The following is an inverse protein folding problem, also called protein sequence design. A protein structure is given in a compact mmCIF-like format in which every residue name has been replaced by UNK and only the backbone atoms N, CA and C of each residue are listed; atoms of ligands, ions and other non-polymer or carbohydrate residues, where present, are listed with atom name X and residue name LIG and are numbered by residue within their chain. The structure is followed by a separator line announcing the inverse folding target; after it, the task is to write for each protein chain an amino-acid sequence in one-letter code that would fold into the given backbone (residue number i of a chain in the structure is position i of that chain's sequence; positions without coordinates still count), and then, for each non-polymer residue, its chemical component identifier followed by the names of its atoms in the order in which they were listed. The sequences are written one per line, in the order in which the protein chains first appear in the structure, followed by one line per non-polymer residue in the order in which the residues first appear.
data_IF_678684448563
#
_entry.id   IF_678684448563
#
_cell.length_a   1.000
_cell.length_b   1.000
_cell.length_c   1.000
_cell.angle_alpha   90.00
_cell.angle_beta   90.00
_cell.angle_gamma   90.00
#
_symmetry.space_group_name_H-M   'P 1'
#
loop_
_entity.id
_entity.type
_entity.pdbx_description
1 polymer ?
#
# COMPACT_ATOMS: atom_id res chain seq x y z
N UNK A 1 -28.42 -31.65 3.81
CA UNK A 1 -27.71 -31.27 5.50
C UNK A 1 -26.52 -30.33 4.62
N UNK A 2 -26.77 -29.12 5.31
CA UNK A 2 -25.10 -28.37 4.91
C UNK A 2 -23.88 -28.84 5.67
N UNK A 3 -22.79 -28.26 4.58
CA UNK A 3 -21.90 -28.95 4.99
C UNK A 3 -21.70 -28.38 6.57
N UNK A 4 -21.21 -27.30 6.98
CA UNK A 4 -20.94 -26.64 8.32
C UNK A 4 -21.72 -27.29 9.65
N UNK A 5 -22.70 -28.06 9.84
CA UNK A 5 -23.30 -28.73 10.58
C UNK A 5 -22.88 -30.03 10.61
N UNK A 6 -22.76 -30.35 9.63
CA UNK A 6 -21.92 -31.72 8.78
C UNK A 6 -20.27 -32.08 9.73
N UNK A 7 -19.77 -30.87 9.39
CA UNK A 7 -18.31 -30.79 9.76
C UNK A 7 -18.50 -30.79 11.28
N UNK A 8 -19.13 -30.20 11.89
CA UNK A 8 -19.36 -29.53 13.14
C UNK A 8 -19.58 -31.03 14.22
N UNK A 9 -20.28 -32.04 13.49
CA UNK A 9 -20.38 -33.23 14.08
C UNK A 9 -19.08 -34.14 14.70
N UNK A 10 -18.46 -33.93 13.86
CA UNK A 10 -16.91 -33.97 14.22
C UNK A 10 -15.81 -34.02 15.34
N UNK A 11 -16.69 -32.83 16.28
CA UNK A 11 -16.11 -32.05 17.10
C UNK A 11 -16.06 -32.96 18.21
N UNK A 12 -14.90 -32.84 19.03
CA UNK A 12 -14.65 -33.78 20.28
C UNK A 12 -14.76 -32.53 21.56
N UNK A 13 -14.26 -32.61 22.90
CA UNK A 13 -13.96 -32.29 23.58
C UNK A 13 -12.94 -31.17 23.36
N UNK A 14 -11.74 -31.64 22.61
CA UNK A 14 -10.49 -30.80 22.80
C UNK A 14 -10.85 -30.04 21.40
N UNK A 15 -11.72 -29.91 20.81
CA UNK A 15 -11.56 -28.79 19.97
C UNK A 15 -12.47 -27.39 20.49
N UNK A 16 -11.86 -26.56 19.82
CA UNK A 16 -12.26 -25.18 20.83
C UNK A 16 -13.37 -24.40 19.93
N UNK A 17 -14.36 -24.29 20.83
CA UNK A 17 -15.59 -23.72 21.06
C UNK A 17 -15.75 -22.24 21.23
N UNK A 18 -16.78 -21.73 21.13
CA UNK A 18 -17.10 -20.45 20.87
C UNK A 18 -18.76 -20.31 21.77
N UNK A 19 -18.74 -19.70 22.53
CA UNK A 19 -20.31 -19.23 23.26
C UNK A 19 -21.41 -18.06 22.24
N UNK A 20 -22.07 -19.09 21.32
CA UNK A 20 -22.83 -18.53 20.56
C UNK A 20 -24.38 -18.68 20.86
N UNK A 21 -25.24 -17.66 20.80
CA UNK A 21 -26.51 -18.18 20.47
C UNK A 21 -26.97 -18.31 18.83
N UNK A 22 -27.15 -19.93 19.10
CA UNK A 22 -27.34 -21.19 17.25
C UNK A 22 -27.03 -20.14 16.37
N UNK A 23 -26.34 -20.89 15.45
CA UNK A 23 -25.84 -20.31 14.24
C UNK A 23 -26.94 -20.18 13.40
N UNK A 24 -27.55 -19.11 12.86
CA UNK A 24 -27.61 -18.21 12.32
C UNK A 24 -26.68 -18.43 10.89
N UNK A 25 -26.68 -18.96 9.54
CA UNK A 25 -26.32 -18.81 7.99
C UNK A 25 -26.14 -17.19 7.95
N UNK A 26 -25.25 -16.94 6.81
CA UNK A 26 -24.91 -15.95 6.21
C UNK A 26 -26.60 -15.29 5.76
N UNK A 27 -26.98 -13.73 6.05
CA UNK A 27 -28.37 -13.03 5.76
C UNK A 27 -28.36 -13.49 4.33
N UNK A 28 -29.64 -14.29 3.39
CA UNK A 28 -29.48 -14.64 2.26
C UNK A 28 -29.98 -13.29 1.86
N UNK A 29 -30.10 -13.14 0.33
CA UNK A 29 -30.49 -11.66 0.10
C UNK A 29 -31.97 -11.91 0.18
N UNK A 30 -32.51 -10.49 0.94
CA UNK A 30 -33.88 -11.05 1.32
C UNK A 30 -34.88 -11.31 0.68
N UNK A 31 -36.23 -11.63 0.07
CA UNK A 31 -37.03 -11.70 -0.80
C UNK A 31 -37.50 -10.49 -0.14
N UNK A 32 -37.96 -9.19 -1.48
CA UNK A 32 -38.66 -8.33 -1.69
C UNK A 32 -40.04 -9.13 -1.91
N UNK A 33 -40.43 -8.64 -0.40
CA UNK A 33 -42.07 -8.43 -0.26
C UNK A 33 -42.45 -6.83 -0.13
N UNK A 34 -42.75 -6.08 -1.06
CA UNK A 34 -43.21 -4.89 -1.19
C UNK A 34 -44.26 -4.64 -0.49
N UNK A 35 -44.17 -2.97 0.37
CA UNK A 35 -45.25 -2.38 0.12
C UNK A 35 -46.62 -2.27 1.27
N UNK A 36 -46.49 -1.81 2.29
CA UNK A 36 -47.37 -0.31 2.74
C UNK A 36 -48.45 -1.17 4.19
N UNK A 37 -47.87 0.20 5.09
CA UNK A 37 -48.94 0.98 5.84
C UNK A 37 -49.64 0.05 6.95
N UNK A 38 -49.95 0.77 8.12
CA UNK A 38 -49.53 1.02 9.63
C UNK A 38 -50.26 -0.20 10.83
N UNK A 39 -50.02 0.15 12.00
CA UNK A 39 -50.32 -0.62 13.04
C UNK A 39 -50.07 -2.07 13.35
N UNK A 40 -49.31 -2.42 14.47
CA UNK A 40 -49.55 -3.17 15.30
C UNK A 40 -49.36 -4.89 15.08
N UNK A 41 -49.37 -5.48 16.22
CA UNK A 41 -48.81 -5.12 17.38
C UNK A 41 -47.55 -5.81 17.74
N UNK A 42 -46.89 -5.19 18.83
CA UNK A 42 -45.53 -5.70 19.43
C UNK A 42 -45.43 -7.30 20.03
N UNK A 43 -45.16 -7.94 19.40
CA UNK A 43 -44.85 -9.22 19.63
C UNK A 43 -43.57 -9.80 20.16
N UNK A 44 -43.13 -9.04 21.75
CA UNK A 44 -42.46 -9.99 22.45
C UNK A 44 -40.99 -9.87 22.12
N UNK A 45 -40.52 -8.66 22.79
CA UNK A 45 -39.37 -8.25 23.16
C UNK A 45 -38.59 -8.86 24.69
N UNK A 46 -39.54 -10.16 24.66
CA UNK A 46 -39.42 -11.52 26.02
C UNK A 46 -38.97 -12.52 25.71
N UNK A 47 -38.91 -13.00 24.35
CA UNK A 47 -38.34 -14.64 24.03
C UNK A 47 -37.13 -14.52 23.62
N UNK A 48 -36.47 -13.64 23.82
CA UNK A 48 -34.99 -13.33 23.79
C UNK A 48 -33.97 -13.32 24.66
N UNK A 49 -34.16 -13.63 26.14
CA UNK A 49 -33.91 -13.45 27.53
C UNK A 49 -33.87 -15.44 27.85
N UNK A 50 -33.48 -15.96 26.91
CA UNK A 50 -33.45 -17.69 27.53
C UNK A 50 -33.15 -18.37 26.68
N UNK A 51 -32.66 -18.06 25.35
CA UNK A 51 -31.41 -18.72 24.69
C UNK A 51 -29.88 -18.71 25.23
N UNK A 52 -29.95 -20.19 26.00
CA UNK A 52 -29.03 -20.47 26.81
C UNK A 52 -27.48 -20.21 25.78
N UNK A 53 -26.50 -19.60 25.78
CA UNK A 53 -25.46 -19.42 25.20
C UNK A 53 -24.68 -20.93 25.06
N UNK A 54 -24.82 -21.63 23.71
CA UNK A 54 -24.51 -22.61 23.52
C UNK A 54 -23.16 -23.12 22.85
N UNK A 55 -22.04 -23.83 23.83
CA UNK A 55 -20.54 -23.99 23.00
C UNK A 55 -20.48 -24.38 21.23
N UNK A 56 -20.49 -23.51 20.65
CA UNK A 56 -20.56 -24.06 19.44
C UNK A 56 -18.74 -24.36 18.75
N UNK A 57 -18.79 -25.52 18.15
CA UNK A 57 -17.52 -25.94 17.83
C UNK A 57 -16.54 -25.11 16.59
N UNK A 58 -16.01 -24.81 16.31
CA UNK A 58 -15.16 -24.23 15.47
C UNK A 58 -13.73 -25.21 15.14
N UNK A 59 -14.39 -25.59 14.05
CA UNK A 59 -13.18 -27.01 13.68
C UNK A 59 -13.43 -26.90 11.99
N UNK A 60 -14.25 -25.86 11.22
CA UNK A 60 -13.87 -25.73 10.13
C UNK A 60 -13.52 -24.23 9.53
N UNK A 61 -13.53 -23.23 8.82
CA UNK A 61 -13.18 -22.23 7.72
C UNK A 61 -13.67 -22.48 6.10
N UNK A 62 -15.00 -21.52 6.19
CA UNK A 62 -15.09 -21.54 4.82
C UNK A 62 -15.13 -20.36 3.95
N UNK A 63 -14.36 -20.74 2.24
CA UNK A 63 -14.44 -19.28 2.10
C UNK A 63 -14.82 -19.95 0.89
N UNK A 64 -16.42 -19.82 -0.38
CA UNK A 64 -16.43 -20.39 -1.41
C UNK A 64 -16.01 -22.05 -1.15
N UNK A 65 -14.73 -22.45 -2.41
CA UNK A 65 -14.21 -23.82 -2.82
C UNK A 65 -13.42 -23.64 -1.57
N UNK A 66 -12.53 -22.59 -1.16
CA UNK A 66 -11.66 -23.32 -0.08
C UNK A 66 -12.30 -23.10 1.09
N UNK A 67 -11.95 -24.46 1.62
CA UNK A 67 -11.89 -24.89 2.77
C UNK A 67 -11.15 -25.22 3.85
N UNK A 68 -11.06 -24.55 5.30
CA UNK A 68 -9.63 -25.12 5.56
C UNK A 68 -10.31 -25.60 7.28
N UNK A 69 -10.13 -27.41 7.07
CA UNK A 69 -10.23 -28.08 8.47
C UNK A 69 -9.37 -28.09 9.47
N UNK A 70 -9.98 -27.76 10.71
CA UNK A 70 -8.93 -27.75 11.96
C UNK A 70 -9.31 -28.79 13.19
N UNK A 71 -8.26 -28.95 13.79
CA UNK A 71 -8.86 -30.32 14.61
C UNK A 71 -7.45 -31.50 15.01
N UNK A 72 -7.90 -32.05 15.90
CA UNK A 72 -6.79 -33.13 15.37
C UNK A 72 -6.71 -34.07 14.98
N UNK A 73 -5.75 -35.08 14.59
CA UNK A 73 -5.59 -35.49 13.36
C UNK A 73 -6.89 -36.59 13.21
N UNK A 74 -7.28 -37.19 14.37
CA UNK A 74 -8.57 -37.84 13.84
C UNK A 74 -9.38 -37.64 14.18
N UNK A 75 -10.15 -35.94 14.00
CA UNK A 75 -10.91 -35.13 14.22
C UNK A 75 -10.93 -34.49 12.44
N UNK A 76 -9.83 -34.37 11.87
CA UNK A 76 -9.66 -34.04 10.78
C UNK A 76 -10.06 -34.98 9.37
N UNK A 77 -9.48 -36.25 10.19
CA UNK A 77 -10.03 -37.96 9.33
C UNK A 77 -11.37 -37.66 9.27
N UNK A 78 -12.07 -37.53 9.99
CA UNK A 78 -13.54 -37.81 10.05
C UNK A 78 -14.23 -36.51 9.54
N UNK A 79 -14.04 -35.31 9.59
CA UNK A 79 -14.20 -33.85 8.71
C UNK A 79 -14.23 -34.58 7.28
N UNK A 80 -12.80 -35.25 6.63
CA UNK A 80 -12.67 -35.72 5.63
C UNK A 80 -13.45 -36.99 4.82
N UNK A 81 -14.46 -37.39 5.76
CA UNK A 81 -15.12 -38.50 4.94
C UNK A 81 -16.40 -37.91 5.23
N UNK A 82 -17.10 -36.98 6.23
CA UNK A 82 -17.87 -36.32 6.08
C UNK A 82 -18.25 -35.97 4.73
N UNK A 83 -16.74 -34.94 4.70
CA UNK A 83 -16.82 -34.05 3.55
C UNK A 83 -16.82 -34.82 1.95
N UNK A 84 -15.92 -36.43 1.90
CA UNK A 84 -15.99 -37.23 0.65
C UNK A 84 -18.08 -37.26 0.62
N UNK A 85 -18.58 -37.80 1.40
CA UNK A 85 -19.94 -38.36 1.46
C UNK A 85 -20.98 -37.35 1.32
N UNK A 86 -20.53 -35.92 1.99
CA UNK A 86 -21.42 -34.92 1.59
C UNK A 86 -21.20 -34.61 -0.03
N UNK A 87 -19.58 -34.37 -0.54
CA UNK A 87 -19.75 -33.91 -1.94
C UNK A 87 -20.47 -34.88 -2.73
N UNK A 88 -20.34 -36.31 -2.51
CA UNK A 88 -20.91 -37.41 -3.60
C UNK A 88 -22.38 -36.92 -3.83
N UNK A 89 -23.42 -37.16 -2.44
CA UNK A 89 -24.63 -36.67 -2.02
C UNK A 89 -25.22 -35.34 -2.85
N UNK A 90 -24.52 -34.58 -3.40
CA UNK A 90 -24.90 -32.80 -3.65
C UNK A 90 -24.15 -32.89 -5.22
N UNK A 91 -23.24 -34.21 -6.00
CA UNK A 91 -22.27 -34.41 -7.25
C UNK A 91 -21.90 -33.26 -7.18
N UNK A 92 -20.61 -32.88 -6.19
CA UNK A 92 -19.44 -32.15 -6.94
C UNK A 92 -18.00 -32.86 -6.07
N UNK A 93 -17.27 -32.31 -6.43
CA UNK A 93 -15.84 -33.34 -6.14
C UNK A 93 -15.14 -32.24 -5.69
N UNK A 94 -14.37 -32.45 -4.43
CA UNK A 94 -13.00 -31.88 -4.24
C UNK A 94 -11.83 -32.41 -5.05
N UNK A 95 -10.67 -31.78 -4.93
CA UNK A 95 -9.68 -31.82 -5.68
C UNK A 95 -8.66 -31.78 -4.59
N UNK A 96 -8.19 -33.49 -4.25
CA UNK A 96 -7.22 -33.83 -3.76
C UNK A 96 -5.63 -33.22 -4.13
N UNK A 97 -5.46 -33.30 -4.97
CA UNK A 97 -3.92 -32.56 -6.35
C UNK A 97 -4.23 -30.93 -5.26
N UNK A 98 -4.88 -30.02 -4.82
CA UNK A 98 -4.51 -28.62 -4.67
C UNK A 98 -5.07 -28.99 -2.80
N UNK A 99 -5.01 -29.70 -2.02
CA UNK A 99 -5.36 -29.65 -0.98
C UNK A 99 -3.96 -30.41 -0.32
N UNK A 100 -3.59 -29.82 1.25
CA UNK A 100 -2.53 -30.32 1.79
C UNK A 100 -3.03 -30.19 3.46
N UNK A 101 -2.19 -31.22 4.00
CA UNK A 101 -2.60 -31.14 5.58
C UNK A 101 -1.09 -30.22 6.15
N UNK A 102 -0.98 -29.61 7.23
CA UNK A 102 -0.31 -28.76 8.35
C UNK A 102 0.10 -29.64 9.16
N UNK A 103 0.97 -29.34 9.74
CA UNK A 103 1.31 -30.10 11.02
C UNK A 103 0.73 -31.57 11.27
N UNK A 104 0.79 -32.52 10.19
CA UNK A 104 0.65 -33.77 10.29
C UNK A 104 1.68 -34.26 11.38
N UNK A 105 1.34 -35.09 12.40
CA UNK A 105 2.11 -35.55 13.37
C UNK A 105 2.85 -36.91 12.59
N UNK A 106 4.36 -36.64 13.20
CA UNK A 106 5.09 -37.71 12.15
C UNK A 106 4.70 -39.24 12.05
N UNK A 107 4.67 -40.06 10.81
CA UNK A 107 4.00 -41.41 10.58
C UNK A 107 4.29 -42.21 12.44
N UNK A 108 5.86 -42.13 12.68
CA UNK A 108 6.17 -42.74 13.78
C UNK A 108 5.40 -42.75 14.95
N UNK A 109 4.77 -40.86 15.15
CA UNK A 109 3.58 -40.94 16.24
C UNK A 109 2.30 -41.58 16.71
N UNK A 110 2.00 -41.99 17.54
CA UNK A 110 0.82 -43.06 18.14
C UNK A 110 -0.34 -41.95 17.86
N UNK A 111 -0.31 -40.83 17.06
CA UNK A 111 -1.54 -39.47 16.92
C UNK A 111 -1.12 -39.98 15.26
N UNK A 112 -0.66 -40.07 14.68
CA UNK A 112 -0.32 -40.61 13.22
C UNK A 112 -1.89 -41.34 12.45
N UNK A 113 -2.40 -40.45 11.47
CA UNK A 113 -3.58 -40.70 11.17
C UNK A 113 -3.23 -40.42 9.42
N UNK A 114 -3.28 -41.13 8.78
CA UNK A 114 -3.06 -41.08 7.18
C UNK A 114 -4.35 -40.36 6.72
N UNK A 115 -4.11 -39.17 6.12
CA UNK A 115 -5.04 -38.11 5.41
C UNK A 115 -5.07 -38.44 3.97
N UNK A 116 -6.35 -39.00 3.90
CA UNK A 116 -6.90 -39.49 2.28
C UNK A 116 -8.24 -38.89 2.41
N UNK A 117 -8.85 -38.55 0.79
CA UNK A 117 -9.42 -37.63 0.16
C UNK A 117 -10.14 -38.89 -1.07
N UNK A 118 -11.13 -38.97 -1.54
CA UNK A 118 -11.40 -40.69 -2.53
C UNK A 118 -10.18 -41.50 -2.42
N UNK A 119 -9.67 -41.56 -1.19
CA UNK A 119 -8.33 -43.10 -1.65
C UNK A 119 -7.53 -42.55 -2.09
N UNK A 120 -7.30 -41.17 -2.18
CA UNK A 120 -6.26 -40.48 -2.51
C UNK A 120 -5.64 -39.56 -1.22
N UNK A 121 -4.61 -40.04 -0.95
CA UNK A 121 -3.74 -39.37 -0.06
C UNK A 121 -2.96 -38.15 0.18
N UNK A 122 -3.19 -37.05 0.99
CA UNK A 122 -3.01 -35.58 0.98
C UNK A 122 -1.77 -35.54 1.03
N UNK A 123 -0.56 -34.57 0.89
CA UNK A 123 0.65 -34.41 1.07
C UNK A 123 0.48 -33.50 2.25
N UNK A 124 1.41 -34.43 2.73
CA UNK A 124 2.06 -33.30 4.31
C UNK A 124 2.85 -32.05 3.21
N UNK A 125 2.64 -30.88 4.20
CA UNK A 125 3.67 -29.51 3.73
C UNK A 125 4.03 -28.87 4.92
N UNK A 126 4.84 -28.00 4.62
CA UNK A 126 5.40 -27.48 6.11
C UNK A 126 4.78 -25.76 5.96
N UNK A 127 4.51 -25.04 4.63
CA UNK A 127 4.00 -24.15 4.18
C UNK A 127 2.86 -24.82 3.19
N UNK A 128 1.63 -23.63 3.23
CA UNK A 128 0.68 -24.18 2.65
C UNK A 128 -0.17 -22.48 2.50
N UNK A 129 -0.66 -22.11 1.17
CA UNK A 129 -0.99 -20.79 1.12
C UNK A 129 -3.09 -21.11 0.78
N UNK A 130 -3.54 -20.42 2.00
CA UNK A 130 -4.90 -20.25 2.18
C UNK A 130 -5.62 -18.53 1.71
N UNK A 131 -6.13 -18.96 0.96
CA UNK A 131 -7.00 -17.31 0.74
C UNK A 131 -5.84 -16.56 0.06
N UNK A 132 -4.81 -16.83 -0.35
CA UNK A 132 -3.30 -15.75 -0.90
C UNK A 132 -2.48 -15.24 0.46
N UNK A 133 -2.60 -15.94 1.62
CA UNK A 133 -1.99 -15.83 3.01
C UNK A 133 -1.19 -16.99 2.94
N UNK A 134 0.25 -17.14 3.07
CA UNK A 134 1.07 -18.45 3.38
C UNK A 134 1.27 -18.75 4.72
N UNK A 135 0.55 -19.90 5.32
CA UNK A 135 0.68 -20.37 6.44
C UNK A 135 1.67 -21.46 6.93
N UNK A 136 2.68 -21.67 8.26
CA UNK A 136 3.30 -22.55 8.45
C UNK A 136 3.10 -23.27 9.50
N UNK A 137 3.68 -24.27 10.34
CA UNK A 137 3.21 -24.36 11.52
C UNK A 137 2.74 -23.68 12.59
N UNK A 138 3.55 -22.29 12.67
CA UNK A 138 3.75 -21.16 13.87
C UNK A 138 2.56 -20.48 13.50
N UNK A 139 1.88 -20.46 12.47
CA UNK A 139 0.79 -19.45 11.74
C UNK A 139 0.98 -18.31 10.28
N UNK A 140 0.89 -17.24 10.62
CA UNK A 140 1.27 -16.62 8.70
C UNK A 140 2.89 -16.54 8.73
N UNK A 141 3.12 -17.32 7.94
CA UNK A 141 4.70 -17.02 7.14
C UNK A 141 4.94 -15.44 6.29
N UNK A 142 5.29 -14.59 7.56
CA UNK A 142 5.41 -13.53 7.41
C UNK A 142 6.51 -13.31 5.92
N UNK A 143 7.52 -13.83 6.17
CA UNK A 143 8.80 -13.82 4.88
C UNK A 143 8.18 -14.46 3.51
N UNK A 144 7.98 -15.43 3.71
CA UNK A 144 7.35 -15.88 2.28
C UNK A 144 6.07 -14.87 2.07
N UNK A 145 4.66 -14.65 2.66
CA UNK A 145 4.18 -13.68 1.96
C UNK A 145 5.26 -12.38 1.13
N UNK A 146 5.75 -11.91 1.56
CA UNK A 146 6.73 -10.63 1.74
C UNK A 146 7.40 -11.12 0.88
N UNK A 147 8.28 -12.10 0.29
CA UNK A 147 8.94 -12.47 -0.81
C UNK A 147 7.77 -13.23 -2.08
N UNK A 148 6.91 -13.51 -1.79
CA UNK A 148 5.80 -13.94 -2.98
C UNK A 148 5.24 -12.72 -3.35
N UNK A 149 4.73 -11.83 -2.64
CA UNK A 149 3.93 -10.36 -3.09
C UNK A 149 4.72 -9.70 -3.52
N UNK A 150 6.18 -9.34 -3.22
CA UNK A 150 7.70 -8.38 -3.98
C UNK A 150 7.46 -9.39 -5.24
N UNK A 151 7.45 -10.73 -5.56
CA UNK A 151 7.91 -11.32 -6.66
C UNK A 151 7.17 -10.70 -7.77
N UNK A 152 5.84 -11.28 -7.02
CA UNK A 152 4.41 -10.80 -7.80
C UNK A 152 3.75 -9.72 -8.32
N UNK A 153 4.33 -8.44 -7.15
CA UNK A 153 4.18 -6.69 -7.96
C UNK A 153 5.40 -6.15 -8.63
N UNK A 154 6.68 -6.92 -8.82
CA UNK A 154 7.63 -6.31 -9.23
C UNK A 154 7.07 -7.17 -11.01
N UNK A 155 6.65 -8.04 -10.80
CA UNK A 155 6.65 -8.64 -12.50
C UNK A 155 4.76 -8.56 -12.99
N UNK A 156 3.98 -7.81 -12.06
CA UNK A 156 3.17 -7.02 -12.15
C UNK A 156 3.86 -5.28 -13.32
N UNK A 157 4.26 -4.69 -12.36
CA UNK A 157 5.08 -3.57 -12.39
C UNK A 157 5.63 -3.60 -13.85
N UNK A 158 6.43 -4.63 -14.36
CA UNK A 158 7.42 -4.91 -15.43
C UNK A 158 6.27 -5.19 -16.29
N UNK A 159 5.42 -6.03 -16.87
CA UNK A 159 4.22 -5.69 -17.52
C UNK A 159 3.57 -4.48 -17.88
N UNK A 160 3.36 -3.54 -16.99
CA UNK A 160 3.03 -2.43 -16.67
C UNK A 160 4.00 -1.21 -17.38
N UNK A 161 4.93 -1.79 -16.96
CA UNK A 161 6.53 -0.70 -17.55
C UNK A 161 6.47 -0.95 -19.25
N UNK A 162 6.39 -2.36 -19.70
CA UNK A 162 6.09 -2.27 -20.90
C UNK A 162 5.44 -1.85 -21.70
N UNK A 163 4.06 -1.69 -21.04
CA UNK A 163 2.66 -1.02 -21.82
C UNK A 163 2.57 0.89 -21.56
N UNK A 164 4.01 0.99 -21.29
CA UNK A 164 4.00 2.61 -21.20
C UNK A 164 4.29 3.06 -19.82
N UNK A 165 4.06 2.84 -18.85
CA UNK A 165 4.16 3.47 -17.84
C UNK A 165 5.94 3.57 -17.02
N UNK A 166 6.54 4.11 -18.04
CA UNK A 166 7.64 4.33 -18.17
C UNK A 166 8.21 5.84 -18.04
N UNK A 167 9.21 6.54 -18.73
CA UNK A 167 9.36 7.82 -18.39
C UNK A 167 9.25 8.18 -19.75
N UNK A 168 8.72 7.54 -20.89
CA UNK A 168 8.87 8.09 -21.90
C UNK A 168 7.04 7.90 -22.98
N UNK A 169 6.21 6.75 -21.83
CA UNK A 169 4.48 7.05 -22.10
C UNK A 169 4.25 8.03 -20.68
N UNK A 170 3.71 7.40 -20.17
CA UNK A 170 3.02 8.16 -19.24
C UNK A 170 3.29 9.79 -18.30
N UNK A 171 2.61 10.62 -17.81
CA UNK A 171 3.10 11.58 -16.62
C UNK A 171 3.71 11.26 -15.43
N UNK A 172 4.82 11.41 -15.08
CA UNK A 172 5.05 10.81 -13.57
C UNK A 172 4.33 10.92 -12.66
N UNK A 173 3.32 11.92 -12.78
CA UNK A 173 2.13 12.17 -11.70
C UNK A 173 0.57 10.83 -12.16
N UNK A 174 0.74 11.10 -13.29
CA UNK A 174 -0.36 9.65 -13.83
C UNK A 174 0.33 8.65 -13.35
N UNK A 175 1.69 7.79 -13.89
CA UNK A 175 1.97 6.65 -13.14
C UNK A 175 1.89 6.47 -11.96
N UNK A 176 2.17 7.53 -10.68
CA UNK A 176 2.78 7.40 -9.50
C UNK A 176 1.24 7.44 -8.67
N UNK A 177 -0.34 7.56 -9.77
CA UNK A 177 -1.57 7.13 -9.41
C UNK A 177 -1.78 6.12 -9.56
N UNK A 178 -1.30 5.34 -11.06
CA UNK A 178 -1.55 4.00 -11.37
C UNK A 178 -0.84 2.68 -10.57
N UNK A 179 0.28 3.05 -9.91
CA UNK A 179 1.25 2.59 -9.24
C UNK A 179 0.91 2.35 -7.95
N UNK A 180 -0.22 3.81 -7.18
CA UNK A 180 -0.91 3.33 -6.31
C UNK A 180 -2.09 2.56 -6.22
N UNK A 181 -2.59 2.75 -7.06
CA UNK A 181 -3.98 2.15 -7.41
C UNK A 181 -4.18 1.01 -7.67
N UNK A 182 -2.87 0.19 -8.74
CA UNK A 182 -3.26 -1.19 -9.02
C UNK A 182 -1.65 -2.05 -8.77
N UNK A 183 -0.81 -1.03 -8.15
CA UNK A 183 0.47 -1.99 -8.24
C UNK A 183 1.20 -2.45 -6.69
N UNK A 184 0.79 -0.93 -5.83
CA UNK A 184 0.61 -1.18 -4.56
C UNK A 184 0.39 -1.99 -3.63
N UNK A 185 -1.32 -2.16 -4.06
CA UNK A 185 -2.27 -3.26 -3.18
C UNK A 185 -1.71 -4.47 -3.08
N UNK A 186 -0.66 -4.97 -4.20
CA UNK A 186 -0.74 -6.55 -4.72
C UNK A 186 0.67 -6.57 -3.30
N UNK A 187 1.38 -5.30 -3.52
CA UNK A 187 2.11 -5.54 -1.94
C UNK A 187 1.06 -5.74 -0.25
N UNK A 188 0.37 -4.69 -0.37
CA UNK A 188 -0.30 -4.45 0.93
C UNK A 188 -1.50 -5.37 1.15
N UNK A 189 -1.61 -6.93 0.40
CA UNK A 189 -2.66 -7.71 0.86
C UNK A 189 -1.94 -8.73 2.10
N UNK A 190 -2.48 -8.51 2.91
CA UNK A 190 -1.98 -9.40 4.04
C UNK A 190 -1.34 -8.73 5.17
N UNK A 191 -0.70 -7.31 4.88
CA UNK A 191 -0.08 -6.74 6.16
C UNK A 191 -0.87 -5.96 7.15
N UNK A 192 -2.43 -6.06 6.71
CA UNK A 192 -3.53 -5.86 8.05
C UNK A 192 -3.56 -6.31 9.30
N UNK A 193 -2.74 -8.33 8.81
CA UNK A 193 -2.38 -9.04 10.10
C UNK A 193 -1.62 -9.69 10.29
N UNK A 194 -0.18 -9.05 9.55
CA UNK A 194 0.99 -9.61 9.62
C UNK A 194 2.01 -8.57 10.53
N UNK A 195 2.44 -9.91 11.63
CA UNK A 195 3.85 -9.23 12.86
C UNK A 195 4.30 -8.87 11.72
N UNK A 196 4.96 -7.53 11.23
CA UNK A 196 6.03 -7.40 10.87
C UNK A 196 7.14 -7.29 11.51
N UNK A 197 8.48 -7.24 11.48
CA UNK A 197 9.55 -7.03 11.90
C UNK A 197 10.03 -5.71 10.81
N UNK A 198 11.23 -4.90 11.59
CA UNK A 198 11.75 -3.63 10.94
C UNK A 198 12.73 -4.61 10.04
N UNK A 199 13.59 -6.04 9.41
CA UNK A 199 13.95 -6.14 8.64
C UNK A 199 12.86 -6.58 7.63
N UNK A 200 11.73 -7.02 7.68
CA UNK A 200 10.19 -7.25 6.91
C UNK A 200 10.06 -5.52 6.20
N UNK A 201 9.99 -4.81 6.75
CA UNK A 201 9.44 -3.45 6.29
C UNK A 201 10.54 -2.74 5.59
N UNK A 202 12.22 -3.24 5.55
CA UNK A 202 12.85 -2.94 4.55
C UNK A 202 12.84 -3.78 3.51
N UNK A 203 12.69 -4.66 3.56
CA UNK A 203 12.19 -5.40 2.70
C UNK A 203 11.09 -5.07 1.23
N UNK A 204 10.10 -4.83 2.24
CA UNK A 204 9.03 -4.28 1.52
C UNK A 204 9.18 -2.64 0.96
N UNK A 205 9.52 -1.88 1.30
CA UNK A 205 9.76 -0.57 0.96
C UNK A 205 11.83 -0.91 -0.80
N UNK A 206 12.21 -1.88 -0.50
CA UNK A 206 13.22 -2.49 -1.26
C UNK A 206 12.02 -2.45 -2.46
N UNK A 207 11.02 -3.72 -2.32
CA UNK A 207 10.21 -3.68 -3.23
C UNK A 207 9.81 -2.69 -3.88
N UNK A 208 8.73 -1.48 -3.33
CA UNK A 208 8.31 -0.63 -3.84
C UNK A 208 9.18 0.61 -4.08
N UNK A 209 10.73 0.82 -3.76
CA UNK A 209 11.64 1.75 -4.91
C UNK A 209 12.25 0.33 -6.24
N UNK A 210 12.10 -0.68 -6.05
CA UNK A 210 12.75 -0.86 -7.41
C UNK A 210 11.32 -0.67 -8.29
N UNK A 211 10.11 -0.74 -8.08
CA UNK A 211 8.87 -0.44 -8.56
C UNK A 211 9.23 1.02 -9.28
N UNK A 212 9.15 1.96 -8.34
CA UNK A 212 9.15 3.44 -8.51
C UNK A 212 10.73 3.39 -9.45
N UNK A 213 11.59 3.33 -9.37
CA UNK A 213 13.06 3.24 -10.34
C UNK A 213 12.44 3.40 -11.98
N UNK A 214 11.53 2.24 -12.10
CA UNK A 214 10.46 1.90 -12.89
C UNK A 214 9.57 3.11 -13.87
N UNK A 215 9.39 3.13 -12.96
CA UNK A 215 8.24 4.62 -13.39
C UNK A 215 9.16 6.07 -14.63
N UNK A 216 10.25 6.03 -13.81
CA UNK A 216 11.04 7.18 -13.74
C UNK A 216 12.57 6.85 -14.82
N UNK A 217 13.07 5.66 -15.18
CA UNK A 217 13.72 5.16 -15.86
C UNK A 217 15.17 5.19 -15.18
N UNK A 218 15.20 5.24 -13.89
CA UNK A 218 16.00 5.48 -12.79
C UNK A 218 17.26 4.30 -12.38
N UNK A 219 18.29 5.16 -12.00
CA UNK A 219 19.70 3.71 -11.87
C UNK A 219 19.15 3.14 -11.03
N UNK A 220 19.65 1.63 -10.72
CA UNK A 220 19.44 0.74 -9.30
C UNK A 220 19.80 1.57 -8.04
N UNK A 221 20.92 2.74 -7.48
CA UNK A 221 20.88 3.27 -6.85
C UNK A 221 20.30 4.53 -6.19
N UNK A 222 19.22 4.94 -7.50
CA UNK A 222 18.39 6.20 -7.40
C UNK A 222 17.83 6.60 -6.62
N UNK A 223 18.05 7.60 -5.65
CA UNK A 223 17.32 7.68 -4.59
C UNK A 223 15.63 7.82 -4.72
N UNK A 224 14.77 6.85 -4.09
CA UNK A 224 13.46 6.86 -3.82
C UNK A 224 12.46 7.65 -3.14
N UNK A 225 13.58 8.29 -1.92
CA UNK A 225 13.29 9.25 -1.14
C UNK A 225 12.12 10.52 -1.62
N UNK A 226 13.15 11.02 -2.25
CA UNK A 226 12.74 12.23 -3.54
C UNK A 226 11.55 11.91 -4.07
N UNK A 227 11.37 11.02 -4.75
CA UNK A 227 10.38 10.35 -5.74
C UNK A 227 9.00 10.09 -4.93
N UNK A 228 9.35 9.45 -3.83
CA UNK A 228 8.18 9.54 -3.05
C UNK A 228 7.52 10.42 -2.13
N UNK A 229 8.96 11.73 -2.15
CA UNK A 229 7.92 12.92 -1.65
C UNK A 229 7.49 13.96 -2.83
N UNK A 230 8.20 13.91 -4.01
CA UNK A 230 7.33 14.90 -5.25
C UNK A 230 5.79 13.98 -5.20
N UNK A 231 5.63 12.96 -5.61
CA UNK A 231 4.52 11.99 -5.81
C UNK A 231 3.30 12.24 -4.67
N UNK A 232 3.69 12.40 -3.56
CA UNK A 232 2.99 11.87 -2.40
C UNK A 232 2.89 10.67 -1.74
N UNK A 233 3.79 9.64 -2.71
CA UNK A 233 3.33 8.08 -2.21
C UNK A 233 4.29 7.76 -0.77
N UNK A 234 3.39 7.33 0.15
CA UNK A 234 3.94 6.68 1.26
C UNK A 234 5.09 5.62 1.35
N UNK A 235 5.66 5.42 2.18
CA UNK A 235 6.47 4.34 2.18
C UNK A 235 5.71 3.05 2.96
N UNK A 236 5.85 1.35 2.86
CA UNK A 236 5.57 0.80 2.55
C UNK A 236 5.35 0.46 4.14
N UNK A 237 6.30 1.04 4.83
CA UNK A 237 6.19 0.78 6.36
C UNK A 237 5.09 1.56 6.89
N UNK A 238 5.08 2.74 6.55
CA UNK A 238 3.28 3.66 6.99
C UNK A 238 2.01 3.21 6.34
N UNK A 239 2.54 2.36 5.20
CA UNK A 239 1.52 1.86 4.52
C UNK A 239 0.25 0.46 5.48
N UNK A 240 1.99 0.15 6.18
CA UNK A 240 1.14 -1.62 6.82
C UNK A 240 1.03 -0.65 8.18
N UNK A 241 1.12 0.26 9.28
CA UNK A 241 0.90 0.67 9.85
C UNK A 241 -0.70 1.21 9.93
N UNK A 242 -0.73 1.90 8.50
CA UNK A 242 -2.33 2.44 8.44
C UNK A 242 -3.04 1.26 8.18
N UNK A 243 -2.82 0.34 7.87
CA UNK A 243 -3.66 -1.24 7.08
C UNK A 243 -4.04 -1.77 8.87
N UNK A 244 -3.07 -1.92 9.44
CA UNK A 244 -3.15 -2.24 10.89
C UNK A 244 -4.24 -1.42 11.96
N UNK A 245 -3.49 -0.17 11.95
CA UNK A 245 -4.83 0.62 12.60
C UNK A 245 -6.14 0.52 11.94
N UNK A 246 -6.51 0.82 10.79
CA UNK A 246 -7.66 0.45 9.89
C UNK A 246 -8.50 -1.03 10.50
N UNK A 247 -7.91 -2.20 10.65
CA UNK A 247 -7.74 -3.25 11.28
C UNK A 247 -8.60 -3.22 12.14
N UNK A 248 -7.82 -2.51 13.89
CA UNK A 248 -8.12 -2.75 14.82
C UNK A 248 -9.03 -1.70 15.09
N UNK A 249 -9.48 -0.71 14.31
CA UNK A 249 -10.70 -0.10 14.31
C UNK A 249 -11.80 -0.65 13.87
N UNK A 250 -11.70 -1.32 12.50
CA UNK A 250 -12.95 -2.23 11.96
C UNK A 250 -12.92 -3.29 13.02
N UNK A 251 -12.22 -4.05 13.82
CA UNK A 251 -12.63 -4.97 14.86
C UNK A 251 -12.88 -4.37 15.51
N UNK A 252 -12.98 -3.14 16.51
CA UNK A 252 -13.69 -2.63 18.14
C UNK A 252 -14.62 -2.47 16.97
N UNK A 253 -15.42 -2.00 15.77
CA UNK A 253 -16.74 -1.43 15.68
C UNK A 253 -17.51 -3.09 14.86
N UNK A 254 -17.12 -4.20 15.05
CA UNK A 254 -18.01 -5.90 14.62
C UNK A 254 -18.82 -5.99 15.72
N UNK A 255 -19.98 -6.59 15.03
CA UNK A 255 -20.94 -7.06 15.76
C UNK A 255 -20.63 -8.11 16.85
N UNK A 256 -20.92 -8.48 18.09
CA UNK A 256 -20.27 -9.59 18.79
C UNK A 256 -21.04 -10.94 18.48
N UNK A 257 -21.93 -10.94 17.39
CA UNK A 257 -21.90 -12.44 17.01
C UNK A 257 -21.47 -12.88 15.55
N UNK A 258 -20.22 -11.78 15.18
CA UNK A 258 -19.52 -12.26 14.20
C UNK A 258 -18.40 -13.24 14.86
N UNK A 259 -17.47 -13.70 13.72
CA UNK A 259 -16.64 -15.43 13.95
C UNK A 259 -15.45 -15.08 14.90
N UNK A 260 -14.90 -13.38 14.35
CA UNK A 260 -13.85 -12.98 14.95
C UNK A 260 -13.99 -12.49 16.11
N UNK A 261 -14.91 -11.94 16.62
CA UNK A 261 -15.16 -11.17 17.93
C UNK A 261 -15.56 -12.28 18.91
N UNK A 262 -16.02 -13.77 18.65
CA UNK A 262 -16.10 -14.84 19.38
C UNK A 262 -15.08 -15.72 19.60
N UNK A 263 -14.46 -15.48 18.46
CA UNK A 263 -12.91 -16.02 18.88
C UNK A 263 -12.04 -15.13 19.43
N UNK A 264 -11.98 -13.66 19.67
CA UNK A 264 -11.03 -13.77 20.21
C UNK A 264 -11.77 -13.30 21.77
N UNK A 265 -12.88 -13.30 22.29
CA UNK A 265 -13.40 -13.86 23.69
C UNK A 265 -13.14 -15.10 24.43
N UNK A 266 -12.90 -16.23 23.18
CA UNK A 266 -12.76 -17.68 23.52
C UNK A 266 -11.56 -17.98 23.27
N UNK A 267 -10.50 -17.21 22.45
CA UNK A 267 -8.85 -17.60 22.49
C UNK A 267 -8.36 -16.66 22.18
N UNK A 268 -6.78 -16.76 23.47
CA UNK A 268 -5.86 -15.89 23.78
C UNK A 268 -5.51 -15.30 22.08
N UNK A 269 -5.17 -14.15 21.29
CA UNK A 269 -4.82 -14.29 20.64
C UNK A 269 -3.31 -13.13 21.01
N UNK A 270 -2.06 -13.68 20.72
CA UNK A 270 -1.28 -13.17 21.35
C UNK A 270 -0.66 -11.92 19.69
N UNK A 271 -1.30 -12.57 18.80
CA UNK A 271 -1.13 -11.26 17.46
C UNK A 271 -2.02 -10.44 17.29
N UNK A 272 -3.42 -10.59 17.93
CA UNK A 272 -4.30 -9.28 18.12
C UNK A 272 -3.14 -8.02 19.02
N UNK A 273 -3.24 -8.47 20.45
CA UNK A 273 -2.59 -8.01 21.29
C UNK A 273 -1.25 -7.33 21.08
N UNK A 274 -0.23 -7.66 19.55
CA UNK A 274 1.02 -7.16 19.06
C UNK A 274 0.26 -6.12 18.25
N UNK A 275 -0.71 -6.57 17.49
CA UNK A 275 -1.39 -5.50 16.69
C UNK A 275 -1.14 -4.00 17.15
N UNK A 276 -2.34 -4.20 18.40
CA UNK A 276 -2.89 -3.19 19.39
C UNK A 276 -1.61 -2.45 20.08
N UNK A 277 -0.64 -3.00 20.36
CA UNK A 277 0.92 -2.55 19.96
C UNK A 277 1.68 -1.67 19.34
N UNK A 278 1.15 -1.69 18.40
CA UNK A 278 1.79 -0.75 16.77
C UNK A 278 1.76 0.64 17.57
N UNK A 279 2.33 1.47 17.49
CA UNK A 279 2.69 2.88 17.95
C UNK A 279 2.14 4.24 17.42
N UNK A 280 1.08 3.52 15.83
CA UNK A 280 0.29 4.32 15.48
C UNK A 280 -0.99 3.96 15.50
N UNK A 281 -1.28 2.52 16.87
CA UNK A 281 -2.49 2.57 17.23
C UNK A 281 -2.97 3.07 18.55
N UNK A 282 -1.99 3.20 18.81
CA UNK A 282 -1.89 3.79 20.22
C UNK A 282 -1.88 5.54 20.33
N UNK A 283 -1.65 6.25 19.01
CA UNK A 283 -1.28 7.43 19.05
C UNK A 283 -2.82 7.69 18.26
N UNK A 284 -3.64 7.48 17.77
CA UNK A 284 -4.89 7.38 17.58
C UNK A 284 -6.17 7.54 18.92
N UNK A 285 -6.75 8.74 18.53
CA UNK A 285 -7.68 9.01 19.90
C UNK A 285 -8.81 8.07 20.49
N UNK A 286 -8.84 7.21 21.22
CA UNK A 286 -9.77 6.87 22.01
C UNK A 286 -11.26 7.06 21.27
N UNK A 287 -11.30 8.44 21.83
CA UNK A 287 -12.48 8.71 21.25
C UNK A 287 -12.80 9.69 19.51
N UNK A 288 -12.00 9.34 19.25
CA UNK A 288 -12.46 9.94 17.79
C UNK A 288 -13.36 8.90 17.00
N UNK A 289 -14.13 9.52 16.53
CA UNK A 289 -15.22 9.13 15.70
C UNK A 289 -15.00 8.48 14.45
N UNK A 290 -15.17 6.96 14.57
CA UNK A 290 -15.06 6.02 13.08
C UNK A 290 -15.41 7.26 11.85
N UNK A 291 -15.60 8.03 11.57
CA UNK A 291 -15.94 8.32 10.13
C UNK A 291 -15.04 8.64 9.40
N UNK A 292 -14.65 8.00 8.33
CA UNK A 292 -13.70 8.08 6.93
C UNK A 292 -12.87 8.90 6.79
N UNK A 293 -13.62 10.53 6.58
CA UNK A 293 -12.99 11.54 6.64
C UNK A 293 -11.95 12.06 7.49
N UNK A 294 -12.25 12.14 8.51
CA UNK A 294 -11.59 12.00 10.13
C UNK A 294 -10.46 11.37 10.15
N UNK A 295 -10.42 9.78 9.97
CA UNK A 295 -9.51 8.94 10.11
C UNK A 295 -8.62 9.57 8.50
N UNK A 296 -9.06 9.60 7.28
CA UNK A 296 -8.25 9.81 6.35
C UNK A 296 -7.08 11.66 6.73
N UNK A 297 -7.98 12.72 7.51
CA UNK A 297 -7.24 13.78 7.97
C UNK A 297 -6.58 13.45 8.96
N UNK A 298 -6.89 12.74 10.05
CA UNK A 298 -5.55 12.01 10.78
C UNK A 298 -4.15 11.33 10.68
N UNK A 299 -4.63 10.46 9.76
CA UNK A 299 -3.38 9.57 9.43
C UNK A 299 -2.62 10.87 8.09
N UNK A 300 -2.89 11.45 7.51
CA UNK A 300 -2.35 12.87 7.24
C UNK A 300 -1.57 13.45 7.62
N UNK A 301 -2.21 14.04 8.83
CA UNK A 301 -1.25 14.87 9.72
C UNK A 301 -0.43 13.74 10.25
N UNK A 302 -1.22 12.63 11.36
CA UNK A 302 0.43 11.37 11.27
C UNK A 302 1.56 11.66 10.83
N UNK A 303 1.44 11.27 9.39
CA UNK A 303 2.48 11.36 8.29
C UNK A 303 3.29 12.40 8.42
N UNK A 304 2.21 13.52 8.39
CA UNK A 304 3.50 15.22 8.59
C UNK A 304 4.02 15.22 9.27
N UNK A 305 3.56 14.95 10.24
CA UNK A 305 4.78 14.71 12.05
C UNK A 305 5.50 13.89 11.99
N UNK A 306 5.76 12.69 11.12
CA UNK A 306 6.47 11.74 11.17
C UNK A 306 7.57 12.16 10.14
N UNK A 307 7.11 12.65 9.07
CA UNK A 307 7.87 13.49 7.81
C UNK A 307 8.83 14.42 8.36
N UNK A 308 8.50 15.80 9.37
CA UNK A 308 9.25 16.37 10.11
C UNK A 308 10.18 16.01 11.12
N UNK A 309 9.76 15.25 11.80
CA UNK A 309 10.79 14.25 12.33
C UNK A 309 12.14 13.62 11.90
N UNK A 310 11.27 12.93 10.19
CA UNK A 310 12.62 12.78 9.49
C UNK A 310 13.44 13.66 8.93
N UNK A 311 12.66 14.92 8.52
CA UNK A 311 13.40 15.99 8.30
C UNK A 311 14.70 16.75 9.01
N UNK A 312 14.06 16.91 10.45
CA UNK A 312 15.04 17.35 11.64
C UNK A 312 16.32 15.98 11.70
N UNK A 313 16.19 14.98 11.45
CA UNK A 313 16.95 13.55 11.62
C UNK A 313 17.98 13.59 10.43
N UNK A 314 17.70 13.28 9.20
CA UNK A 314 18.14 13.45 8.21
C UNK A 314 19.50 14.03 7.18
N UNK A 315 20.37 13.62 6.87
CA UNK A 315 21.38 14.42 6.30
C UNK A 315 21.47 14.45 4.91
N UNK A 316 20.29 13.72 4.46
CA UNK A 316 19.81 13.83 3.46
C UNK A 316 19.88 15.30 2.62
N UNK A 317 20.33 16.03 1.69
CA UNK A 317 20.26 17.17 1.10
C UNK A 317 19.38 17.45 -0.13
N UNK A 318 18.92 16.32 -0.18
CA UNK A 318 17.92 16.90 -1.66
C UNK A 318 16.63 16.99 -1.57
N UNK A 319 16.35 16.07 -0.04
CA UNK A 319 15.02 16.08 0.64
C UNK A 319 14.82 17.19 1.43
N UNK A 320 16.20 17.52 1.83
CA UNK A 320 15.90 19.03 2.60
C UNK A 320 15.42 19.77 1.94
N UNK A 321 15.65 19.89 0.35
CA UNK A 321 15.79 21.00 -0.42
C UNK A 321 14.55 21.19 -0.71
N UNK A 322 13.60 20.07 -0.77
CA UNK A 322 12.02 19.91 -1.20
C UNK A 322 11.28 20.93 -0.47
N UNK A 323 9.91 20.91 -0.19
CA UNK A 323 8.78 21.64 0.38
C UNK A 323 8.68 20.49 1.61
N UNK A 324 8.58 21.18 2.79
CA UNK A 324 8.23 20.69 4.09
C UNK A 324 7.12 19.75 4.40
N UNK A 325 6.31 20.22 3.50
CA UNK A 325 5.09 19.73 3.66
C UNK A 325 4.29 18.30 2.73
N UNK A 326 4.36 17.50 2.96
CA UNK A 326 3.39 16.65 2.06
C UNK A 326 2.39 16.47 1.21
N UNK A 327 2.46 16.44 -0.31
CA UNK A 327 1.73 17.14 -1.24
C UNK A 327 2.46 16.74 -2.44
N UNK A 328 1.41 16.12 -3.42
CA UNK A 328 1.67 15.80 -5.19
C UNK A 328 2.73 17.67 -5.33
N UNK A 329 4.11 17.53 -5.64
CA UNK A 329 4.58 18.73 -5.92
C UNK A 329 4.30 19.37 -7.20
N UNK A 330 4.13 20.47 -7.29
CA UNK A 330 3.66 21.39 -8.36
C UNK A 330 4.10 21.04 -9.37
N UNK A 331 5.43 20.71 -9.57
CA UNK A 331 6.62 20.61 -10.81
C UNK A 331 5.31 19.12 -11.20
N UNK A 332 5.08 18.78 -11.04
CA UNK A 332 4.01 17.65 -11.78
C UNK A 332 3.07 17.63 -12.83
N UNK A 333 2.25 18.46 -12.13
CA UNK A 333 0.76 19.00 -12.39
C UNK A 333 0.63 20.55 -13.52
N UNK A 334 1.77 21.79 -12.79
CA UNK A 334 1.70 22.90 -13.41
C UNK A 334 1.75 22.53 -14.50
N UNK A 335 0.81 23.24 -15.44
CA UNK A 335 1.06 23.43 -17.23
C UNK A 335 2.65 23.56 -17.21
N UNK A 336 3.49 22.81 -18.38
CA UNK A 336 4.91 23.13 -18.75
C UNK A 336 4.86 22.01 -19.93
N UNK A 337 6.04 22.27 -20.62
CA UNK A 337 6.23 21.43 -22.06
C UNK A 337 6.92 20.09 -21.10
N UNK A 338 6.61 18.80 -21.80
CA UNK A 338 7.81 17.83 -21.95
C UNK A 338 8.90 18.21 -21.45
N UNK A 339 9.81 18.35 -22.33
CA UNK A 339 11.16 19.13 -21.87
C UNK A 339 11.25 19.67 -20.48
N UNK A 340 10.56 21.03 -20.15
CA UNK A 340 10.50 21.61 -19.13
C UNK A 340 10.55 20.75 -17.10
N UNK A 341 9.11 20.09 -17.74
CA UNK A 341 8.75 19.14 -17.19
C UNK A 341 9.72 18.47 -16.28
N UNK A 342 10.40 17.39 -17.41
CA UNK A 342 11.59 16.66 -17.18
C UNK A 342 12.95 17.20 -16.60
N UNK A 343 13.29 18.51 -16.73
CA UNK A 343 13.92 19.33 -16.29
C UNK A 343 14.04 19.83 -15.02
N UNK A 344 12.81 19.90 -14.55
CA UNK A 344 11.79 19.87 -12.92
C UNK A 344 12.15 19.00 -12.13
N UNK A 345 12.00 17.69 -13.26
CA UNK A 345 11.84 16.50 -11.76
C UNK A 345 13.28 15.92 -11.61
N UNK A 346 14.09 16.53 -13.13
CA UNK A 346 15.28 15.80 -12.97
C UNK A 346 16.61 16.78 -12.14
N UNK A 347 16.06 18.09 -11.71
CA UNK A 347 16.64 18.65 -10.58
C UNK A 347 16.30 18.02 -9.86
N UNK A 348 15.19 18.15 -9.48
CA UNK A 348 14.45 17.28 -8.02
C UNK A 348 15.40 16.44 -7.33
N UNK A 349 15.52 15.48 -8.35
CA UNK A 349 16.21 14.26 -8.16
C UNK A 349 17.66 14.29 -7.99
N UNK A 350 18.28 15.05 -8.36
CA UNK A 350 19.50 15.86 -8.23
C UNK A 350 19.90 14.46 -9.72
N UNK A 351 19.41 14.75 -10.75
CA UNK A 351 19.81 13.71 -11.98
C UNK A 351 20.28 15.14 -12.90
N UNK A 352 20.39 16.47 -12.63
CA UNK A 352 20.97 17.34 -13.20
C UNK A 352 22.07 18.07 -11.89
N UNK A 353 23.16 18.27 -12.17
CA UNK A 353 24.09 18.21 -13.21
C UNK A 353 24.56 16.59 -13.92
N UNK A 354 24.46 15.67 -12.48
CA UNK A 354 24.28 14.09 -13.06
C UNK A 354 25.96 13.70 -12.69
N UNK A 355 26.73 13.16 -13.08
CA UNK A 355 27.61 13.26 -12.71
C UNK A 355 29.18 14.13 -12.73
N UNK A 356 29.43 14.62 -12.05
CA UNK A 356 30.48 15.52 -12.17
C UNK A 356 30.96 15.18 -13.41
N UNK A 357 31.85 16.23 -14.31
CA UNK A 357 32.38 16.54 -14.95
C UNK A 357 32.91 17.62 -15.45
N UNK A 358 33.91 18.25 -16.57
CA UNK A 358 34.75 19.88 -16.63
C UNK A 358 33.79 20.39 -16.81
N UNK A 359 33.50 21.89 -16.51
CA UNK A 359 32.63 22.62 -17.15
C UNK A 359 33.01 23.50 -18.31
N UNK A 360 32.10 23.70 -19.61
CA UNK A 360 33.51 24.84 -20.60
C UNK A 360 33.50 26.20 -20.05
N UNK A 361 32.73 25.95 -19.06
CA UNK A 361 33.23 27.95 -18.83
C UNK A 361 34.97 27.88 -18.20
N UNK A 362 35.44 26.55 -17.66
CA UNK A 362 36.43 26.61 -17.60
C UNK A 362 37.07 26.96 -15.81
N UNK A 363 35.86 27.17 -14.95
CA UNK A 363 35.55 27.26 -13.66
C UNK A 363 35.63 26.28 -12.37
N UNK A 364 35.81 24.74 -12.92
CA UNK A 364 35.55 23.74 -11.86
C UNK A 364 34.56 22.67 -12.92
N UNK A 365 34.24 21.92 -12.36
CA UNK A 365 33.06 20.57 -12.56
C UNK A 365 31.85 21.49 -12.49
N UNK A 366 30.86 20.54 -13.20
CA UNK A 366 29.44 20.64 -13.16
C UNK A 366 28.95 19.82 -11.94
N UNK A 367 28.90 20.68 -10.98
CA UNK A 367 28.02 20.22 -9.63
C UNK A 367 27.18 21.14 -9.51
N UNK A 368 25.86 21.31 -8.81
CA UNK A 368 24.70 21.57 -8.75
C UNK A 368 25.33 23.47 -7.72
N UNK A 369 26.03 23.44 -6.99
CA UNK A 369 26.73 24.52 -6.49
C UNK A 369 27.16 25.27 -7.73
N UNK A 370 28.24 24.62 -8.57
CA UNK A 370 28.58 25.80 -9.56
C UNK A 370 27.82 25.79 -10.85
N UNK A 371 26.83 25.29 -10.74
CA UNK A 371 25.42 25.29 -12.07
C UNK A 371 24.55 26.87 -11.33
N UNK A 372 25.17 27.25 -10.11
CA UNK A 372 24.21 28.74 -9.87
C UNK A 372 25.41 30.02 -9.75
N UNK A 373 26.62 29.76 -10.29
CA UNK A 373 27.76 30.76 -10.26
C UNK A 373 28.55 30.55 -11.54
N UNK A 374 27.76 29.49 -12.43
CA UNK A 374 28.51 29.66 -13.96
C UNK A 374 28.24 30.64 -14.79
N UNK A 375 29.18 31.23 -15.56
CA UNK A 375 29.04 32.46 -16.25
C UNK A 375 28.46 32.09 -17.52
N UNK A 376 28.25 30.57 -17.82
CA UNK A 376 27.61 30.39 -19.12
C UNK A 376 26.09 30.35 -19.21
N UNK A 377 25.64 30.61 -17.64
CA UNK A 377 24.16 30.99 -17.33
C UNK A 377 24.36 32.40 -17.65
N UNK A 378 23.12 33.15 -18.11
CA UNK A 378 22.96 34.50 -18.59
C UNK A 378 22.89 35.24 -17.13
N UNK A 379 23.10 36.55 -16.78
CA UNK A 379 23.29 37.10 -15.29
C UNK A 379 21.53 37.65 -15.08
N UNK A 380 20.88 38.07 -16.81
CA UNK A 380 19.88 38.52 -16.35
C UNK A 380 18.73 37.85 -15.87
N UNK A 381 18.47 36.56 -16.66
CA UNK A 381 17.77 35.37 -15.94
C UNK A 381 17.88 35.38 -14.48
N UNK A 382 18.76 35.36 -13.66
CA UNK A 382 18.53 35.33 -12.19
C UNK A 382 18.56 36.98 -11.86
N UNK A 383 17.96 38.00 -11.96
CA UNK A 383 17.57 39.07 -11.78
C UNK A 383 16.02 38.76 -11.73
N UNK A 384 15.45 37.93 -12.42
CA UNK A 384 14.39 37.87 -12.23
C UNK A 384 13.78 36.61 -11.92
N UNK A 385 14.65 36.16 -10.78
CA UNK A 385 14.33 35.01 -9.43
C UNK A 385 14.05 35.89 -8.34
N UNK A 386 13.16 35.54 -7.53
CA UNK A 386 12.77 35.55 -5.73
C UNK A 386 14.29 35.09 -5.18
N UNK A 387 14.85 36.47 -4.37
CA UNK A 387 15.93 35.91 -3.81
C UNK A 387 15.97 35.38 -2.56
N UNK A 388 16.44 34.15 -2.42
CA UNK A 388 16.34 33.45 -1.05
C UNK A 388 16.71 34.01 0.32
N UNK A 389 16.57 34.07 1.45
CA UNK A 389 16.55 34.83 2.50
C UNK A 389 18.29 34.45 2.97
N UNK A 390 18.25 35.65 3.86
CA UNK A 390 19.82 35.46 4.33
C UNK A 390 19.82 33.77 5.33
N UNK A 391 20.34 32.86 4.97
CA UNK A 391 20.45 31.93 5.76
C UNK A 391 19.06 30.43 5.30
N UNK A 392 19.10 30.54 4.21
CA UNK A 392 18.52 29.59 3.27
C UNK A 392 19.41 28.36 3.40
N UNK A 393 18.87 27.12 3.78
CA UNK A 393 19.73 26.11 3.32
C UNK A 393 19.49 25.29 2.51
N UNK A 394 20.16 25.44 0.77
CA UNK A 394 19.62 25.06 -0.08
C UNK A 394 20.28 25.96 -1.56
N UNK A 395 19.92 25.26 -2.84
CA UNK A 395 20.27 25.65 -4.12
C UNK A 395 19.10 27.23 -4.41
N UNK A 396 19.44 28.38 -4.89
CA UNK A 396 18.38 29.20 -4.95
C UNK A 396 17.33 28.60 -6.18
N UNK A 397 17.78 28.01 -6.93
CA UNK A 397 16.81 26.89 -7.47
C UNK A 397 15.49 25.98 -6.78
N UNK A 398 16.19 25.37 -5.67
CA UNK A 398 15.29 24.94 -4.50
C UNK A 398 14.68 25.38 -4.03
N UNK A 399 14.90 27.02 -3.55
CA UNK A 399 13.94 28.44 -3.03
C UNK A 399 12.71 28.62 -3.92
N UNK A 400 13.15 28.32 -5.26
CA UNK A 400 12.63 29.05 -5.91
C UNK A 400 11.51 28.61 -6.36
N UNK A 401 11.66 26.53 -6.64
CA UNK A 401 10.21 25.56 -7.11
C UNK A 401 9.70 25.59 -5.51
N UNK A 402 10.38 25.83 -4.57
CA UNK A 402 9.41 25.85 -3.25
C UNK A 402 8.92 26.92 -3.37
N UNK A 403 8.79 28.12 -3.98
CA UNK A 403 7.76 29.26 -4.06
C UNK A 403 6.73 28.98 -5.28
N UNK A 404 6.60 28.03 -5.74
CA UNK A 404 5.54 27.49 -6.90
C UNK A 404 4.34 27.38 -6.14
N UNK A 405 2.78 28.14 -7.31
CA UNK A 405 2.11 27.54 -6.84
C UNK A 405 1.07 26.06 -6.47
N UNK A 406 0.28 26.18 -5.47
CA UNK A 406 -0.03 24.79 -5.20
C UNK A 406 -1.61 24.98 -5.86
N UNK A 407 -2.00 25.97 -6.44
CA UNK A 407 -3.36 25.35 -7.54
C UNK A 407 -2.83 25.03 -8.40
N UNK A 408 -3.74 24.24 -9.38
CA UNK A 408 -3.31 23.92 -11.21
C UNK A 408 -4.31 25.29 -11.61
N UNK A 409 -4.94 25.74 -10.74
CA UNK A 409 -5.53 27.43 -11.87
C UNK A 409 -4.62 28.74 -11.48
N UNK A 410 -3.61 28.31 -11.30
CA UNK A 410 -3.02 29.43 -10.22
C UNK A 410 -2.62 30.48 -11.38
N UNK A 411 -2.49 31.27 -11.49
CA UNK A 411 -1.13 32.37 -12.42
C UNK A 411 0.14 31.94 -12.56
N UNK A 412 0.27 32.22 -14.17
CA UNK A 412 1.40 32.07 -14.30
C UNK A 412 2.79 32.90 -13.45
N UNK A 413 3.63 32.38 -12.69
CA UNK A 413 4.54 33.54 -11.83
C UNK A 413 5.59 34.26 -12.80
N UNK A 414 5.76 35.54 -12.36
CA UNK A 414 6.72 36.38 -13.42
C UNK A 414 8.09 35.67 -13.99
N UNK A 415 8.90 35.06 -12.47
CA UNK A 415 9.85 34.49 -12.62
C UNK A 415 9.69 32.94 -13.30
N UNK A 416 8.57 32.29 -13.98
CA UNK A 416 8.60 30.91 -14.75
C UNK A 416 9.60 31.21 -15.52
N UNK A 417 9.44 31.98 -16.64
CA UNK A 417 9.90 32.23 -17.92
C UNK A 417 11.60 31.62 -17.79
N UNK A 418 11.99 32.67 -16.55
CA UNK A 418 13.66 32.50 -16.33
C UNK A 418 13.90 31.41 -15.87
N UNK A 419 13.37 30.79 -14.91
CA UNK A 419 13.31 29.34 -14.18
C UNK A 419 13.55 28.21 -15.44
N UNK A 420 12.98 28.24 -15.90
CA UNK A 420 12.53 27.40 -17.18
C UNK A 420 14.30 27.41 -18.11
N UNK A 421 13.75 28.76 -18.39
CA UNK A 421 15.26 29.11 -19.06
C UNK A 421 16.70 28.88 -18.59
N UNK A 422 16.88 29.06 -17.40
CA UNK A 422 18.09 28.79 -16.15
C UNK A 422 17.88 27.23 -16.30
N UNK A 423 17.12 26.22 -16.02
CA UNK A 423 17.50 24.82 -16.09
C UNK A 423 17.46 24.60 -17.47
N UNK A 424 16.77 25.42 -18.28
CA UNK A 424 17.02 24.82 -20.15
C UNK A 424 19.27 24.83 -20.24
N UNK A 425 19.43 25.76 -19.72
CA UNK A 425 21.23 26.23 -19.42
C UNK A 425 21.99 25.08 -18.77
N UNK A 426 21.61 24.82 -17.55
CA UNK A 426 22.12 23.52 -16.90
C UNK A 426 22.01 22.43 -17.33
N UNK A 427 20.95 21.93 -18.33
CA UNK A 427 20.79 21.02 -18.86
C UNK A 427 21.57 20.68 -19.84
N UNK A 428 22.04 21.89 -21.18
CA UNK A 428 23.10 22.39 -21.75
C UNK A 428 24.27 22.16 -21.77
N UNK A 429 24.42 22.76 -20.42
CA UNK A 429 26.14 23.01 -19.79
C UNK A 429 26.56 21.78 -19.54
N UNK A 430 25.72 20.20 -19.13
CA UNK A 430 26.12 19.22 -18.77
C UNK A 430 25.79 18.21 -19.75
N UNK A 431 25.10 18.48 -20.40
CA UNK A 431 24.65 17.68 -21.82
C UNK A 431 24.85 18.49 -23.03
N UNK A 432 26.45 18.48 -23.74
CA UNK A 432 26.81 19.44 -24.94
C UNK A 432 26.21 18.58 -26.00
N UNK A 433 26.02 17.59 -26.27
CA UNK A 433 26.03 16.31 -26.95
C UNK A 433 24.44 16.62 -27.50
N UNK A 434 24.08 16.59 -26.84
CA UNK A 434 22.26 16.61 -27.31
C UNK A 434 21.63 17.66 -27.45
N UNK A 435 21.05 17.19 -28.75
CA UNK A 435 20.16 18.53 -29.42
C UNK A 435 19.06 18.75 -28.82
N UNK A 436 18.90 19.92 -28.38
CA UNK A 436 17.49 20.54 -28.03
C UNK A 436 16.37 21.20 -28.58
N UNK A 437 16.18 20.27 -29.98
CA UNK A 437 14.67 20.58 -31.06
C UNK A 437 13.51 20.53 -29.61
N UNK A 438 13.05 21.86 -29.40
CA UNK A 438 11.96 22.09 -28.35
C UNK A 438 11.18 22.92 -29.37
N UNK A 439 9.44 22.46 -29.94
CA UNK A 439 8.38 23.23 -30.41
C UNK A 439 8.08 24.54 -29.29
N UNK A 440 8.59 24.51 -28.61
CA UNK A 440 8.13 25.71 -27.46
C UNK A 440 9.32 26.34 -26.77
N UNK A 441 9.74 27.56 -26.92
CA UNK A 441 10.38 28.04 -25.68
C UNK A 441 10.51 27.86 -24.02
N UNK A 442 11.26 27.58 -23.50
CA UNK A 442 11.30 27.46 -22.24
C UNK A 442 10.29 27.73 -21.46
N UNK A 443 9.31 27.62 -20.39
CA UNK A 443 8.46 28.05 -19.74
C UNK A 443 7.25 28.63 -20.59
N UNK A 444 6.72 28.52 -22.03
CA UNK A 444 5.98 29.52 -22.91
C UNK A 444 4.67 28.96 -22.43
N UNK A 445 4.49 27.15 -22.54
CA UNK A 445 2.93 26.70 -22.67
C UNK A 445 2.50 27.45 -20.98
N UNK A 446 3.05 28.26 -20.17
CA UNK A 446 2.28 27.99 -19.24
C UNK A 446 1.94 29.54 -19.14
N UNK A 447 2.65 30.56 -19.82
CA UNK A 447 2.13 31.96 -20.25
C UNK A 447 0.82 31.98 -20.95
N UNK A 448 1.25 31.11 -22.36
CA UNK A 448 0.42 30.87 -23.46
C UNK A 448 -1.09 30.34 -22.77
N UNK A 449 -1.28 29.41 -21.80
CA UNK A 449 -2.71 28.89 -20.97
C UNK A 449 -3.12 29.99 -20.29
N UNK A 450 -2.06 31.07 -19.87
CA UNK A 450 -2.72 32.00 -18.39
C UNK A 450 -3.09 33.05 -19.49
N UNK A 451 -2.63 33.74 -20.52
CA UNK A 451 -3.14 34.09 -21.12
C UNK A 451 -4.34 33.86 -22.11
N UNK A 452 -4.38 32.83 -22.48
CA UNK A 452 -5.91 31.98 -23.06
C UNK A 452 -6.92 32.05 -21.85
N UNK A 453 -6.75 32.08 -20.81
CA UNK A 453 -7.88 32.10 -20.00
C UNK A 453 -8.24 33.74 -19.56
N UNK A 454 -6.69 34.28 -19.98
CA UNK A 454 -7.54 36.15 -19.30
C UNK A 454 -8.89 36.64 -20.65
N UNK A 455 -8.45 35.72 -21.72
CA UNK A 455 -9.85 36.41 -22.90
C UNK A 455 -10.53 36.30 -22.50
N UNK A 456 -12.13 37.35 -22.01
CA UNK A 456 -13.30 36.93 -21.51
C UNK A 456 -14.41 35.92 -22.27
#
# INVERSE_FOLDING_TARGET
MSLIPLLRSAASATTTSVLSVSPSGPPGPGALVADGLPFGPLVGTAALSSSSLSPTPINSLLYADDVALVGSASEVRHMLDLAQIHSLTLGYKWSPPKCAVLNAPSPGSSRFVQMSLYGQDLPTTEEFTYLGVPFDGKGISVSAMIKHRSSSTLAAMAQLHSMGLNRQGFTLLLSSRLFAAFIRPKLEYGLAIARLTRKDGEELNRAQDRCLRMLVGGHRTASTVVLRHITNLPSMTFRADTLVLKFCLRFNGLPDDCLLSLLSSSVSSSLLTQLRKRQIVLDYPSDAPLSSSRLASWLRRYRQDQFHSFLQSTSQVLIRACRPVLRVDPILYLPASRADRSRLIRWRMGWIPGKPAPCSCGLGDTSRSHLMVCTLVPSALWCCLPVPPTGYVGHHIDYVLNLLPVSASARCPPFWSALCQILCHFDKICHPDIEYNSSSAPGQVWIDKSSAAAVP
#
